data_IF_128058282737
#
_entry.id   IF_128058282737
#
_cell.length_a   1.000
_cell.length_b   1.000
_cell.length_c   1.000
_cell.angle_alpha   90.00
_cell.angle_beta   90.00
_cell.angle_gamma   90.00
#
_symmetry.space_group_name_H-M   'P 1'
#
loop_
_entity.id
_entity.type
_entity.pdbx_description
1 polymer ?
#
# COMPACT_ATOMS: atom_id res chain seq x y z
N UNK A 1 21.43 -7.37 6.93
CA UNK A 1 20.38 -7.12 5.75
C UNK A 1 19.46 -6.42 7.01
N UNK A 2 19.11 -5.22 6.35
CA UNK A 2 18.01 -4.76 7.00
C UNK A 2 16.73 -4.85 6.74
N UNK A 3 15.77 -5.05 7.98
CA UNK A 3 14.54 -5.72 8.08
C UNK A 3 13.72 -4.48 8.50
N UNK A 4 12.74 -4.31 7.74
CA UNK A 4 11.35 -3.10 7.86
C UNK A 4 10.11 -3.94 8.79
N UNK A 5 9.75 -3.82 9.78
CA UNK A 5 8.73 -4.22 10.94
C UNK A 5 7.86 -3.02 11.00
N UNK A 6 6.47 -3.33 10.89
CA UNK A 6 5.27 -1.98 11.34
C UNK A 6 5.65 -2.63 12.87
N UNK A 7 5.40 -1.59 13.47
CA UNK A 7 4.73 -0.80 14.65
C UNK A 7 3.32 -0.93 15.23
N UNK A 8 3.00 -1.33 15.65
CA UNK A 8 1.05 -1.63 16.10
C UNK A 8 0.80 -0.15 16.94
N UNK A 9 2.03 0.78 17.02
CA UNK A 9 1.63 2.21 17.71
C UNK A 9 1.49 3.10 16.38
N UNK A 10 0.71 4.18 17.10
CA UNK A 10 -0.20 5.32 16.02
C UNK A 10 0.61 6.42 16.77
N UNK A 11 1.34 7.05 15.76
CA UNK A 11 2.36 8.67 16.48
C UNK A 11 1.31 9.67 15.27
N UNK A 12 1.53 10.58 15.62
CA UNK A 12 1.12 12.09 14.77
C UNK A 12 2.04 12.51 15.11
N UNK A 13 2.64 13.11 13.56
CA UNK A 13 3.58 13.83 13.28
C UNK A 13 3.34 15.12 12.67
N UNK A 14 3.83 16.65 12.59
CA UNK A 14 3.60 17.53 11.70
C UNK A 14 4.18 17.14 10.14
N UNK A 15 3.66 17.66 9.55
CA UNK A 15 3.98 16.93 8.01
C UNK A 15 5.27 17.82 7.60
N UNK A 16 5.63 18.93 8.30
CA UNK A 16 6.78 19.30 8.38
C UNK A 16 7.95 18.58 9.05
N UNK A 17 8.08 18.46 9.77
CA UNK A 17 8.76 17.24 10.34
C UNK A 17 9.14 15.83 9.54
N UNK A 18 8.71 15.80 8.29
CA UNK A 18 8.53 14.37 7.95
C UNK A 18 9.33 14.60 6.32
N UNK A 19 10.87 14.31 6.59
CA UNK A 19 11.92 14.55 5.65
C UNK A 19 11.81 13.74 4.47
N UNK A 20 11.14 12.27 4.19
CA UNK A 20 10.73 11.34 3.30
C UNK A 20 9.70 10.52 3.73
N UNK A 21 8.98 10.04 2.67
CA UNK A 21 7.57 8.65 2.85
C UNK A 21 8.42 7.55 1.77
N UNK A 22 8.57 6.49 2.52
CA UNK A 22 8.36 5.25 1.28
C UNK A 22 7.38 4.45 1.22
N UNK A 23 7.31 4.22 0.14
CA UNK A 23 6.15 3.39 -0.08
C UNK A 23 6.37 1.92 -0.32
N UNK A 24 6.01 1.25 1.41
CA UNK A 24 6.23 0.30 1.75
C UNK A 24 4.79 -0.93 1.39
N UNK A 25 5.27 -2.30 0.79
CA UNK A 25 3.68 -2.88 0.76
C UNK A 25 4.45 -4.52 0.87
N UNK A 26 3.65 -5.13 1.24
CA UNK A 26 3.14 -6.78 1.41
C UNK A 26 3.70 -7.30 0.24
N UNK A 27 5.01 -8.34 0.98
CA UNK A 27 5.15 -9.50 -0.27
C UNK A 27 4.20 -10.73 0.13
N UNK A 28 3.14 -10.07 -0.86
CA UNK A 28 1.96 -11.64 -0.60
C UNK A 28 2.62 -12.60 -0.95
N UNK A 29 2.82 -12.63 -2.40
CA UNK A 29 3.41 -13.93 -3.01
C UNK A 29 4.47 -15.11 -1.46
N UNK A 30 5.39 -14.28 -1.14
CA UNK A 30 6.43 -15.21 -0.18
C UNK A 30 5.73 -14.87 1.02
N UNK A 31 4.80 -14.24 1.40
CA UNK A 31 3.72 -14.27 2.62
C UNK A 31 2.57 -15.44 2.68
N UNK A 32 2.38 -16.02 1.24
CA UNK A 32 1.52 -16.67 1.50
C UNK A 32 -0.11 -16.10 1.25
N UNK A 33 -0.40 -14.90 1.38
CA UNK A 33 -1.53 -14.02 1.26
C UNK A 33 -2.39 -14.56 0.45
N UNK A 34 -3.80 -14.65 1.15
CA UNK A 34 -5.11 -15.36 0.12
C UNK A 34 -5.98 -14.04 -0.48
N UNK A 35 -6.32 -14.98 -1.78
CA UNK A 35 -7.44 -13.98 -2.46
C UNK A 35 -8.96 -14.69 -1.32
N UNK A 36 -9.58 -13.73 -1.13
CA UNK A 36 -11.19 -13.49 -0.57
C UNK A 36 -11.84 -12.77 -1.61
N UNK A 37 -12.88 -13.48 -1.84
CA UNK A 37 -13.96 -12.36 -2.35
C UNK A 37 -14.87 -11.58 -1.37
N UNK A 38 -14.67 -10.93 -0.48
CA UNK A 38 -14.65 -10.52 0.83
C UNK A 38 -15.37 -9.26 1.02
N UNK A 39 -15.94 -8.00 -0.23
CA UNK A 39 -16.41 -6.90 -0.18
C UNK A 39 -17.12 -6.34 -1.06
N UNK A 40 -18.33 -6.01 -0.60
CA UNK A 40 -19.32 -4.95 -1.83
C UNK A 40 -18.52 -3.69 -1.69
N UNK A 41 -17.79 -3.18 -2.82
CA UNK A 41 -17.95 -2.26 -2.98
C UNK A 41 -18.67 -0.84 -3.25
N UNK A 42 -18.92 0.18 -3.01
CA UNK A 42 -19.63 1.10 -3.47
C UNK A 42 -18.61 1.93 -4.63
N UNK A 43 -19.16 2.12 -5.53
CA UNK A 43 -18.97 2.98 -6.37
C UNK A 43 -19.43 4.11 -6.86
N UNK A 44 -19.32 4.99 -6.56
CA UNK A 44 -19.58 6.48 -6.23
C UNK A 44 -20.78 6.77 -5.54
N UNK A 45 -20.90 6.41 -4.33
CA UNK A 45 -21.84 6.09 -2.99
C UNK A 45 -22.95 5.47 -3.12
N UNK A 46 -23.28 4.18 -4.19
CA UNK A 46 -23.85 3.51 -4.11
C UNK A 46 -23.43 2.10 -4.17
N UNK A 47 -24.51 1.16 -3.30
CA UNK A 47 -23.86 -0.13 -2.77
C UNK A 47 -23.58 -1.11 -4.45
N UNK A 48 -22.84 -1.81 -4.82
CA UNK A 48 -22.78 -2.45 -6.11
C UNK A 48 -22.87 -4.00 -5.58
N UNK A 49 -23.41 -4.81 -6.06
CA UNK A 49 -23.63 -6.62 -5.95
C UNK A 49 -22.22 -7.32 -6.43
N UNK A 50 -21.54 -6.44 -6.67
CA UNK A 50 -19.96 -7.21 -7.59
C UNK A 50 -18.99 -7.26 -6.79
N UNK A 51 -18.38 -8.45 -5.91
CA UNK A 51 -17.57 -8.73 -5.39
C UNK A 51 -16.21 -9.02 -5.69
N UNK A 52 -15.10 -7.86 -5.34
CA UNK A 52 -13.67 -7.85 -6.03
C UNK A 52 -13.22 -8.93 -5.19
N UNK A 53 -12.51 -9.49 -5.50
CA UNK A 53 -11.55 -10.20 -5.01
C UNK A 53 -10.33 -9.34 -4.39
N UNK A 54 -10.43 -9.17 -3.15
CA UNK A 54 -9.00 -8.74 -1.88
C UNK A 54 -8.05 -9.42 -1.49
N UNK A 55 -7.37 -9.31 -0.72
CA UNK A 55 -6.30 -10.11 -0.27
C UNK A 55 -6.33 -9.68 0.81
N UNK A 56 -6.45 -11.19 1.65
CA UNK A 56 -6.41 -10.87 2.67
C UNK A 56 -4.82 -11.24 3.38
N UNK A 57 -4.05 -10.51 4.17
CA UNK A 57 -2.76 -10.33 4.65
C UNK A 57 -2.57 -11.16 5.67
N UNK A 58 -1.17 -12.08 5.82
CA UNK A 58 -1.43 -12.46 6.96
C UNK A 58 -0.10 -11.40 7.94
N UNK A 59 -0.33 -11.42 9.14
CA UNK A 59 0.71 -10.95 9.84
C UNK A 59 2.31 -11.35 9.87
N UNK A 60 2.91 -11.18 8.26
CA UNK A 60 3.82 -11.48 8.59
C UNK A 60 4.88 -9.84 8.52
N UNK A 61 6.46 -9.98 8.79
CA UNK A 61 7.12 -8.91 8.37
C UNK A 61 8.23 -8.61 7.16
N UNK A 62 6.84 -9.38 6.25
CA UNK A 62 7.54 -9.69 4.36
C UNK A 62 7.28 -8.45 3.77
N UNK A 63 7.87 -7.06 3.83
CA UNK A 63 7.84 -6.31 3.07
C UNK A 63 8.37 -5.64 1.96
N UNK A 64 7.94 -5.41 0.53
CA UNK A 64 9.26 -4.71 -0.46
C UNK A 64 9.08 -3.24 -0.33
N UNK A 65 9.86 -2.86 -0.78
CA UNK A 65 9.63 -1.19 -1.07
C UNK A 65 9.00 -1.24 -2.43
N UNK A 66 8.20 -0.36 -2.93
CA UNK A 66 7.39 -0.30 -3.92
C UNK A 66 8.55 0.98 -4.95
N UNK A 67 9.37 0.66 -5.16
CA UNK A 67 10.70 1.83 -5.94
C UNK A 67 9.89 2.64 -7.26
N UNK A 68 8.92 1.57 -8.08
CA UNK A 68 8.51 2.09 -8.77
C UNK A 68 7.70 3.57 -8.26
N UNK A 69 6.75 3.51 -7.28
CA UNK A 69 6.02 4.23 -6.55
C UNK A 69 6.97 5.55 -5.97
N UNK A 70 7.89 5.50 -5.73
CA UNK A 70 8.68 6.83 -5.67
C UNK A 70 9.37 7.46 -6.92
N UNK A 71 8.76 7.14 -7.87
CA UNK A 71 8.97 8.15 -9.16
C UNK A 71 7.73 8.59 -9.19
N UNK A 72 7.73 10.16 -8.78
CA UNK A 72 7.06 10.83 -8.63
C UNK A 72 6.98 11.48 -10.29
N UNK A 73 5.18 11.16 -10.13
CA UNK A 73 4.38 11.63 -11.67
C UNK A 73 4.66 12.91 -11.89
N UNK A 74 4.65 13.79 -11.34
CA UNK A 74 4.73 15.37 -11.22
C UNK A 74 6.62 15.40 -12.51
N UNK A 75 7.71 14.81 -12.53
CA UNK A 75 9.01 14.96 -12.78
C UNK A 75 8.43 13.75 -14.14
N UNK A 76 7.38 13.19 -14.52
CA UNK A 76 7.07 12.98 -15.85
C UNK A 76 6.14 14.08 -16.59
N UNK A 77 5.46 14.48 -15.69
CA UNK A 77 4.99 15.69 -16.42
C UNK A 77 5.13 16.53 -16.94
N UNK A 78 6.21 16.79 -16.10
CA UNK A 78 7.15 18.10 -16.79
C UNK A 78 7.84 17.49 -18.18
N UNK A 79 8.64 16.19 -18.30
CA UNK A 79 9.12 16.03 -18.97
C UNK A 79 8.53 15.70 -20.61
N UNK A 80 7.59 16.15 -20.62
CA UNK A 80 6.27 15.20 -21.96
C UNK A 80 6.00 16.83 -22.53
N UNK A 81 6.63 17.87 -22.14
CA UNK A 81 6.71 19.62 -23.08
C UNK A 81 7.60 19.72 -22.79
#
# INVERSE_FOLDING_TARGET
MCQIEKTGDHQWFLATDVDCVINVQHNCHDGGCVITNTQAHHVERQPTQEHLPEITHKATNLYIINAAALYSAEVHCWLTH
#
